data_IF_003611777414
#
_entry.id   IF_003611777414
#
_cell.length_a   1.000
_cell.length_b   1.000
_cell.length_c   1.000
_cell.angle_alpha   90.00
_cell.angle_beta   90.00
_cell.angle_gamma   90.00
#
_symmetry.space_group_name_H-M   'P 1'
#
loop_
_entity.id
_entity.type
_entity.pdbx_description
1 polymer ?
#
# COMPACT_ATOMS: atom_id res chain seq x y z
N UNK A 1 35.49 -17.86 55.87
CA UNK A 1 34.44 -16.53 55.70
C UNK A 1 34.72 -15.98 54.05
N UNK A 2 33.50 -16.33 53.50
CA UNK A 2 32.10 -16.26 53.44
C UNK A 2 31.83 -14.42 53.25
N UNK A 3 31.24 -14.56 51.57
CA UNK A 3 30.61 -13.75 50.65
C UNK A 3 30.68 -11.77 51.60
N UNK A 4 30.59 -11.07 50.40
CA UNK A 4 29.58 -10.67 49.71
C UNK A 4 29.76 -10.21 48.26
N UNK A 5 29.56 -9.97 47.50
CA UNK A 5 29.00 -8.51 46.36
C UNK A 5 28.88 -7.54 46.41
N UNK A 6 28.96 -6.37 45.93
CA UNK A 6 28.78 -4.82 45.63
C UNK A 6 28.70 -4.85 44.74
N UNK A 7 27.90 -5.29 43.37
CA UNK A 7 27.44 -4.77 42.30
C UNK A 7 27.14 -3.18 42.20
N UNK A 8 27.47 -2.15 41.89
CA UNK A 8 27.31 -0.62 41.54
C UNK A 8 26.06 -0.93 40.34
N UNK A 9 25.52 -0.76 41.34
CA UNK A 9 23.74 -0.77 40.30
C UNK A 9 23.14 0.48 39.86
N UNK A 10 23.92 1.20 38.86
CA UNK A 10 22.99 2.73 38.12
C UNK A 10 21.44 2.22 38.39
N UNK A 11 21.14 2.44 39.29
CA UNK A 11 19.73 3.32 38.97
C UNK A 11 19.24 3.77 37.89
N UNK A 12 19.00 3.22 37.12
CA UNK A 12 17.82 3.79 35.69
C UNK A 12 16.44 4.38 36.55
N UNK A 13 16.25 5.20 36.85
CA UNK A 13 14.75 5.60 37.17
C UNK A 13 14.00 5.15 36.31
N UNK A 14 13.27 4.98 36.94
CA UNK A 14 11.37 4.98 36.35
C UNK A 14 11.01 4.89 35.01
N UNK A 15 10.74 3.99 34.35
CA UNK A 15 9.36 3.80 33.74
C UNK A 15 9.04 4.71 33.58
N UNK A 16 8.70 5.17 31.61
CA UNK A 16 7.77 6.28 30.92
C UNK A 16 6.63 5.64 31.49
N UNK A 17 5.46 6.61 32.10
CA UNK A 17 4.38 6.78 32.11
C UNK A 17 3.37 6.58 30.84
N UNK A 18 3.46 6.52 29.73
CA UNK A 18 3.12 6.55 28.05
C UNK A 18 2.48 5.36 27.77
N UNK A 19 2.95 4.43 28.46
CA UNK A 19 2.49 3.06 27.38
C UNK A 19 1.48 2.33 27.95
N UNK A 20 0.10 2.97 28.41
CA UNK A 20 -1.61 3.15 28.80
C UNK A 20 -2.48 3.29 27.46
N UNK A 21 -2.07 4.00 27.01
CA UNK A 21 -3.12 4.59 25.61
C UNK A 21 -2.53 3.47 24.60
N UNK A 22 -4.03 3.07 23.87
CA UNK A 22 -4.17 2.16 23.03
C UNK A 22 -3.95 3.07 21.37
N UNK A 23 -3.69 4.61 21.69
CA UNK A 23 -3.98 5.50 20.54
C UNK A 23 -2.51 6.08 20.65
N UNK A 24 -1.56 5.61 20.73
CA UNK A 24 -0.73 6.38 20.60
C UNK A 24 0.19 5.83 19.23
N UNK A 25 -0.08 6.51 18.19
CA UNK A 25 1.08 5.75 16.97
C UNK A 25 2.55 6.22 17.25
N UNK A 26 2.99 5.07 17.75
CA UNK A 26 4.46 5.33 17.79
C UNK A 26 5.06 5.62 16.38
N UNK A 27 6.30 6.03 16.75
CA UNK A 27 7.22 7.04 15.69
C UNK A 27 7.67 6.08 14.65
N UNK A 28 6.80 5.86 13.44
CA UNK A 28 7.05 5.22 12.27
C UNK A 28 7.83 5.52 11.50
N UNK A 29 8.66 5.42 10.37
CA UNK A 29 9.79 5.81 9.94
C UNK A 29 9.22 6.73 8.00
N UNK A 30 8.14 7.04 8.44
CA UNK A 30 6.94 8.01 7.68
C UNK A 30 6.75 9.18 7.63
N UNK A 31 6.47 10.21 6.56
CA UNK A 31 5.38 11.68 6.90
C UNK A 31 4.21 11.49 7.66
N UNK A 32 4.35 12.22 8.59
CA UNK A 32 2.88 12.85 9.33
C UNK A 32 1.54 12.36 9.06
N UNK A 33 2.11 13.06 7.79
CA UNK A 33 0.66 12.68 7.18
C UNK A 33 0.01 11.31 6.42
N UNK A 34 1.14 10.49 6.37
CA UNK A 34 1.12 9.19 6.02
C UNK A 34 0.41 7.93 7.41
N UNK A 35 1.00 8.44 8.22
CA UNK A 35 0.45 7.41 9.19
C UNK A 35 -0.84 8.00 9.70
N UNK A 36 -1.60 9.37 9.17
CA UNK A 36 -2.49 9.50 9.60
C UNK A 36 -3.89 9.52 8.64
N UNK A 37 -3.49 9.13 7.38
CA UNK A 37 -3.75 8.40 6.46
C UNK A 37 -3.78 7.00 6.58
N UNK A 38 -3.21 6.18 7.22
CA UNK A 38 -3.25 5.04 7.42
C UNK A 38 -4.00 4.38 8.51
N UNK A 39 -4.05 5.61 9.60
CA UNK A 39 -4.63 5.42 10.80
C UNK A 39 -6.18 5.45 10.82
N UNK A 40 -6.62 6.43 9.83
CA UNK A 40 -8.44 6.74 9.36
C UNK A 40 -8.46 5.38 7.98
N UNK A 41 -7.81 5.41 7.32
CA UNK A 41 -7.88 3.83 6.41
C UNK A 41 -8.23 2.58 7.40
N UNK A 42 -7.61 2.71 8.38
CA UNK A 42 -7.62 1.33 9.07
C UNK A 42 -9.15 1.64 10.07
N UNK A 43 -9.40 2.74 10.43
CA UNK A 43 -10.39 2.87 11.71
C UNK A 43 -11.76 3.01 10.14
N UNK A 44 -11.39 3.04 9.24
CA UNK A 44 -12.76 2.82 8.29
C UNK A 44 -12.78 1.37 7.73
N UNK A 45 -11.50 0.78 7.42
CA UNK A 45 -12.26 -0.86 7.19
C UNK A 45 -12.55 -1.39 8.36
N UNK A 46 -12.13 -0.97 9.63
CA UNK A 46 -12.59 -1.87 10.65
C UNK A 46 -13.99 -1.68 11.14
N UNK A 47 -14.89 -0.48 10.12
CA UNK A 47 -16.04 -0.27 10.68
C UNK A 47 -16.52 1.12 11.84
N UNK A 48 -15.28 1.56 12.58
CA UNK A 48 -15.54 2.79 12.82
C UNK A 48 -15.95 3.53 11.95
N UNK A 49 -15.85 4.30 11.05
CA UNK A 49 -16.49 5.23 10.60
C UNK A 49 -17.51 4.11 9.24
N UNK A 50 -18.76 4.08 9.52
CA UNK A 50 -19.57 3.26 8.89
C UNK A 50 -19.83 3.95 6.78
N UNK A 51 -19.95 3.03 5.90
CA UNK A 51 -20.02 3.85 4.89
C UNK A 51 -21.41 4.84 5.19
N UNK A 52 -20.83 5.55 4.05
CA UNK A 52 -22.18 6.64 3.95
C UNK A 52 -22.23 7.88 5.44
N UNK A 53 -21.34 7.26 6.89
CA UNK A 53 -20.86 8.47 7.93
C UNK A 53 -20.13 9.24 7.16
N UNK A 54 -20.29 10.58 8.51
CA UNK A 54 -18.88 11.76 8.16
C UNK A 54 -17.83 11.51 9.24
N UNK A 55 -16.79 11.56 8.31
CA UNK A 55 -15.62 11.56 9.23
C UNK A 55 -15.67 12.98 10.14
N UNK A 56 -14.96 12.95 11.43
CA UNK A 56 -14.98 14.14 12.27
C UNK A 56 -14.04 15.39 11.33
N UNK A 57 -14.29 16.58 11.79
CA UNK A 57 -14.00 17.62 10.66
C UNK A 57 -12.34 17.91 11.25
N UNK A 58 -11.85 18.21 10.01
CA UNK A 58 -10.78 18.54 9.73
C UNK A 58 -9.94 19.05 11.49
N UNK A 59 -10.46 20.34 11.82
CA UNK A 59 -10.20 20.53 12.94
C UNK A 59 -9.99 19.37 14.09
N UNK A 60 -10.84 18.88 14.09
CA UNK A 60 -11.17 17.47 15.44
C UNK A 60 -10.02 16.67 15.20
N UNK A 61 -9.97 16.62 13.82
CA UNK A 61 -8.75 15.40 13.37
C UNK A 61 -7.49 16.16 13.38
N UNK A 62 -7.06 17.70 13.74
CA UNK A 62 -5.52 18.00 13.77
C UNK A 62 -6.02 17.84 15.77
N UNK A 63 -6.90 17.86 16.26
CA UNK A 63 -6.59 17.68 17.85
C UNK A 63 -6.80 16.56 17.98
N UNK A 64 -7.36 15.37 17.35
CA UNK A 64 -7.17 13.58 17.97
C UNK A 64 -5.76 13.31 17.57
N UNK A 65 -4.86 13.31 16.01
CA UNK A 65 -3.97 13.08 16.05
C UNK A 65 -2.69 14.24 15.96
N UNK A 66 -2.63 15.46 17.08
CA UNK A 66 -2.24 15.91 17.13
C UNK A 66 -0.94 16.54 16.10
N UNK A 67 -1.69 17.20 14.65
CA UNK A 67 -0.90 17.45 13.68
C UNK A 67 -1.25 18.60 12.89
N UNK A 68 -0.83 19.38 12.32
CA UNK A 68 -1.14 20.73 11.69
C UNK A 68 -2.35 20.75 10.74
N UNK A 69 -3.09 21.13 10.30
CA UNK A 69 -4.18 21.49 8.85
C UNK A 69 -3.61 21.21 7.96
N UNK A 70 -2.05 21.44 7.67
CA UNK A 70 -1.49 21.11 6.06
C UNK A 70 -1.44 19.10 6.45
N UNK A 71 -1.31 18.67 7.28
CA UNK A 71 -0.85 17.25 7.48
C UNK A 71 -2.19 16.56 7.55
N UNK A 72 -3.26 16.72 7.63
CA UNK A 72 -4.48 16.77 7.69
C UNK A 72 -5.14 16.50 6.63
N UNK A 73 -5.20 17.98 5.81
CA UNK A 73 -5.41 17.89 4.52
C UNK A 73 -4.72 16.92 3.25
N UNK A 74 -3.35 17.47 3.68
CA UNK A 74 -2.94 15.96 2.69
C UNK A 74 -3.07 14.50 3.09
N UNK A 75 -3.19 14.06 4.29
CA UNK A 75 -3.92 12.77 4.74
C UNK A 75 -5.08 12.52 3.87
N UNK A 76 -5.81 13.61 4.30
CA UNK A 76 -7.67 12.93 3.56
C UNK A 76 -7.40 13.32 1.97
N UNK A 77 -6.56 14.08 1.88
CA UNK A 77 -6.44 14.18 -0.24
C UNK A 77 -6.23 12.67 -0.41
N UNK A 78 -5.35 11.86 0.04
CA UNK A 78 -4.89 10.69 -0.39
C UNK A 78 -6.03 9.60 -0.08
N UNK A 79 -6.74 9.79 0.80
CA UNK A 79 -8.07 9.05 1.36
C UNK A 79 -9.29 9.59 0.19
N UNK A 80 -9.24 10.33 -0.47
CA UNK A 80 -10.04 10.69 -2.17
C UNK A 80 -9.53 10.50 -2.72
N UNK A 81 -8.32 10.43 -3.62
CA UNK A 81 -7.51 9.92 -4.56
C UNK A 81 -7.82 8.38 -4.68
N UNK A 82 -7.38 7.31 -3.28
CA UNK A 82 -8.10 6.04 -3.69
C UNK A 82 -9.60 5.46 -2.95
N UNK A 83 -10.22 6.77 -3.11
CA UNK A 83 -11.85 6.55 -3.17
C UNK A 83 -12.55 6.29 -1.97
N UNK A 84 -11.97 6.54 -0.73
CA UNK A 84 -12.10 5.68 0.72
C UNK A 84 -13.16 6.82 1.09
N UNK A 85 -13.29 8.32 0.91
CA UNK A 85 -13.97 9.23 0.99
C UNK A 85 -14.60 10.39 0.17
N UNK A 86 -15.14 11.04 0.21
CA UNK A 86 -15.32 12.64 -0.63
C UNK A 86 -15.63 13.77 0.25
N UNK A 87 -15.27 14.66 -0.03
CA UNK A 87 -15.56 15.55 0.43
C UNK A 87 -16.96 16.59 -0.07
N UNK A 88 -17.38 17.07 0.30
CA UNK A 88 -18.78 18.05 -0.22
C UNK A 88 -19.05 19.01 0.71
N UNK A 89 -19.03 20.49 -0.19
CA UNK A 89 -18.70 21.44 0.49
C UNK A 89 -20.10 22.04 1.18
N UNK A 90 -20.19 22.17 2.41
CA UNK A 90 -21.22 22.24 3.69
C UNK A 90 -21.63 21.50 4.13
N UNK A 91 -21.18 19.78 4.09
CA UNK A 91 -21.50 19.05 4.46
C UNK A 91 -20.48 18.25 5.25
N UNK A 92 -19.42 18.13 4.83
CA UNK A 92 -18.26 17.53 5.25
C UNK A 92 -17.20 16.52 4.57
N UNK A 93 -17.26 15.49 5.46
CA UNK A 93 -16.44 14.32 4.70
C UNK A 93 -17.05 13.49 4.51
N UNK A 94 -17.57 12.76 3.48
CA UNK A 94 -18.22 11.07 4.00
C UNK A 94 -17.60 10.14 3.62
N UNK A 95 -17.36 9.03 4.30
CA UNK A 95 -16.72 7.63 3.77
C UNK A 95 -17.75 6.84 3.11
N UNK A 96 -16.97 6.69 1.55
CA UNK A 96 -17.39 6.21 0.59
C UNK A 96 -17.59 4.91 0.45
N UNK A 97 -16.16 4.44 0.77
CA UNK A 97 -16.08 2.79 0.83
C UNK A 97 -15.03 2.37 2.14
N UNK A 98 -15.73 0.93 2.57
CA UNK A 98 -14.32 0.36 3.58
C UNK A 98 -13.31 0.10 2.82
N UNK A 99 -13.42 0.00 1.77
CA UNK A 99 -11.98 -0.93 0.75
C UNK A 99 -11.39 0.32 -0.19
N UNK A 100 -10.47 0.13 -0.09
CA UNK A 100 -10.14 1.02 -1.88
C UNK A 100 -10.83 0.86 -2.99
N UNK A 101 -11.43 1.89 -3.66
CA UNK A 101 -11.93 1.08 -5.10
C UNK A 101 -10.60 0.81 -5.54
N UNK A 102 -10.67 -0.18 -6.03
CA UNK A 102 -9.45 -1.00 -7.22
C UNK A 102 -9.51 0.02 -8.36
N UNK A 103 -9.10 1.52 -8.44
CA UNK A 103 -8.90 2.00 -9.31
C UNK A 103 -7.16 1.52 -9.82
N UNK A 104 -7.44 1.01 -10.88
CA UNK A 104 -6.37 0.34 -11.51
C UNK A 104 -5.16 0.92 -12.01
N UNK A 105 -5.05 2.18 -11.14
CA UNK A 105 -3.35 3.39 -11.33
C UNK A 105 -2.56 2.48 -10.60
N UNK A 106 -2.12 1.37 -10.71
CA UNK A 106 -0.50 1.23 -9.71
C UNK A 106 0.09 2.36 -10.52
N UNK A 107 -0.02 3.30 -9.53
CA UNK A 107 0.53 4.86 -9.87
C UNK A 107 1.70 4.54 -8.57
N UNK A 108 3.21 3.57 -9.50
CA UNK A 108 4.23 3.48 -8.56
C UNK A 108 4.82 5.08 -8.37
N UNK A 109 4.18 5.93 -7.72
CA UNK A 109 4.45 7.12 -7.45
C UNK A 109 5.24 7.57 -6.25
N UNK A 110 5.78 6.26 -5.63
CA UNK A 110 6.75 6.44 -4.48
C UNK A 110 6.85 4.60 -4.71
N UNK A 111 7.73 4.41 -3.45
CA UNK A 111 8.44 3.01 -2.89
C UNK A 111 7.93 2.40 -2.07
N UNK A 112 6.96 3.04 -1.18
CA UNK A 112 6.20 2.35 -0.20
C UNK A 112 5.11 2.27 -0.93
N UNK A 113 4.09 2.69 -2.21
CA UNK A 113 3.27 2.35 -3.12
C UNK A 113 3.43 1.04 -3.46
N UNK A 114 4.50 0.87 -3.65
CA UNK A 114 5.02 -0.34 -4.73
C UNK A 114 4.69 -1.31 -3.91
N UNK A 115 5.70 -1.34 -2.78
CA UNK A 115 5.79 -2.39 -1.79
C UNK A 115 4.53 -3.04 -0.86
N UNK A 116 3.53 -1.69 -0.62
CA UNK A 116 1.66 -1.98 -0.38
C UNK A 116 1.39 -3.29 -1.59
N UNK A 117 1.35 -2.45 -2.83
CA UNK A 117 0.92 -3.11 -4.02
C UNK A 117 1.26 -4.72 -3.99
N UNK A 118 3.10 -4.86 -4.25
CA UNK A 118 3.09 -6.17 -4.01
C UNK A 118 2.52 -6.97 -2.34
N UNK A 119 2.42 -6.67 -1.16
CA UNK A 119 2.53 -7.11 -0.33
C UNK A 119 0.57 -7.63 -0.22
N UNK A 120 -0.45 -6.29 -0.75
CA UNK A 120 -1.77 -6.95 -0.95
C UNK A 120 -2.15 -7.47 -2.19
N UNK A 121 -1.00 -7.83 -2.90
CA UNK A 121 -1.70 -8.53 -3.85
C UNK A 121 -0.93 -10.09 -4.47
N UNK A 122 -1.60 -10.65 -5.27
CA UNK A 122 -0.92 -11.94 -5.53
C UNK A 122 -0.82 -11.86 -7.02
N UNK A 123 0.09 -12.13 -7.86
CA UNK A 123 0.45 -12.67 -9.62
C UNK A 123 0.43 -14.24 -9.31
N UNK A 124 -0.46 -14.27 -10.65
CA UNK A 124 -0.70 -15.82 -10.76
C UNK A 124 -0.60 -15.65 -12.68
N UNK A 125 0.87 -16.61 -12.71
CA UNK A 125 0.67 -16.66 -14.12
C UNK A 125 0.28 -17.44 -14.60
N UNK A 126 -0.52 -16.96 -15.85
CA UNK A 126 -1.62 -17.69 -16.66
C UNK A 126 -0.53 -18.66 -17.67
N UNK A 127 0.02 -18.01 -18.69
CA UNK A 127 0.93 -18.54 -19.73
C UNK A 127 2.11 -17.88 -19.61
N UNK A 128 3.32 -18.87 -20.12
CA UNK A 128 4.65 -18.07 -20.85
C UNK A 128 5.12 -18.93 -22.13
N UNK A 129 5.85 -17.80 -22.82
CA UNK A 129 5.88 -18.36 -24.25
C UNK A 129 6.57 -17.53 -25.38
N UNK A 130 6.98 -18.02 -26.38
CA UNK A 130 7.53 -17.13 -27.30
C UNK A 130 6.68 -17.02 -28.20
N UNK A 131 7.29 -15.38 -28.80
CA UNK A 131 6.23 -14.83 -29.55
C UNK A 131 6.68 -14.15 -30.62
N UNK A 132 6.41 -14.20 -31.78
CA UNK A 132 7.02 -12.64 -33.06
C UNK A 132 6.08 -11.87 -32.77
N UNK A 133 6.55 -10.65 -33.26
CA UNK A 133 5.89 -9.58 -32.87
C UNK A 133 5.52 -9.36 -34.34
N UNK A 134 3.75 -9.18 -34.46
CA UNK A 134 3.31 -8.56 -35.68
C UNK A 134 3.42 -7.19 -35.55
N UNK A 135 2.31 -6.82 -36.16
CA UNK A 135 2.62 -5.60 -37.01
C UNK A 135 2.43 -4.17 -35.31
N UNK A 136 1.46 -4.51 -34.88
CA UNK A 136 1.05 -3.32 -33.32
C UNK A 136 1.93 -3.98 -32.99
N UNK A 137 2.15 -5.04 -32.34
CA UNK A 137 3.54 -5.58 -31.20
C UNK A 137 4.63 -4.86 -31.77
N UNK A 138 5.16 -4.86 -32.96
CA UNK A 138 6.50 -4.59 -33.29
C UNK A 138 6.07 -3.30 -33.02
N UNK A 139 5.20 -2.14 -33.81
CA UNK A 139 4.75 -0.81 -33.41
C UNK A 139 5.45 -0.24 -31.90
N UNK A 140 4.68 -1.13 -30.92
CA UNK A 140 4.55 -0.70 -29.60
C UNK A 140 5.77 -1.01 -28.98
N UNK A 141 6.44 -1.81 -29.42
CA UNK A 141 7.93 -2.39 -28.73
C UNK A 141 9.01 -2.12 -29.95
N UNK A 142 8.37 -0.72 -30.66
CA UNK A 142 9.91 -0.20 -31.51
C UNK A 142 11.08 -1.28 -32.19
N UNK A 143 9.96 -2.50 -32.39
CA UNK A 143 11.01 -3.66 -33.02
C UNK A 143 10.51 -3.90 -34.57
N UNK A 144 11.63 -4.96 -34.97
CA UNK A 144 11.42 -5.59 -36.33
C UNK A 144 9.87 -6.36 -36.17
N UNK A 145 8.96 -6.55 -37.33
CA UNK A 145 7.82 -7.46 -37.17
C UNK A 145 8.31 -8.67 -37.28
N UNK A 146 8.04 -9.63 -36.74
CA UNK A 146 8.91 -11.19 -36.66
C UNK A 146 9.72 -11.59 -35.89
N UNK A 147 10.44 -9.94 -35.16
CA UNK A 147 11.23 -10.41 -34.16
C UNK A 147 10.26 -11.17 -32.79
N UNK A 148 11.12 -12.00 -32.33
CA UNK A 148 10.41 -12.64 -31.08
C UNK A 148 11.28 -12.15 -29.93
N UNK A 149 10.22 -12.35 -29.24
CA UNK A 149 10.05 -12.07 -27.85
C UNK A 149 9.74 -12.96 -27.04
N UNK A 150 9.47 -12.95 -25.56
CA UNK A 150 9.20 -13.73 -24.89
C UNK A 150 7.68 -13.12 -24.15
N UNK A 151 7.04 -13.47 -24.23
CA UNK A 151 5.46 -12.95 -23.11
C UNK A 151 5.24 -13.79 -22.36
N UNK A 152 5.01 -13.07 -20.93
CA UNK A 152 4.05 -13.60 -19.77
C UNK A 152 2.91 -12.60 -19.98
N UNK A 153 1.62 -13.45 -19.50
CA UNK A 153 0.29 -13.49 -19.26
C UNK A 153 0.54 -13.37 -17.73
N UNK A 154 -0.27 -12.76 -17.24
CA UNK A 154 -0.52 -12.84 -16.03
C UNK A 154 -1.83 -11.94 -15.61
N UNK A 155 -2.56 -12.80 -14.29
CA UNK A 155 -3.62 -12.43 -13.53
C UNK A 155 -3.12 -12.16 -12.01
N UNK A 156 -3.51 -10.48 -11.71
CA UNK A 156 -3.36 -10.16 -10.24
C UNK A 156 -5.03 -10.41 -9.76
N UNK A 157 -4.44 -10.76 -8.40
CA UNK A 157 -5.41 -11.00 -7.16
C UNK A 157 -5.18 -10.21 -5.73
N UNK A 158 -6.08 -9.37 -4.91
CA UNK A 158 -6.21 -9.15 -3.96
C UNK A 158 -5.95 -10.66 -3.03
N UNK A 159 -4.94 -10.61 -2.19
CA UNK A 159 -4.84 -11.57 -1.51
C UNK A 159 -5.80 -11.79 -0.28
N UNK A 160 -6.80 -11.40 -0.02
CA UNK A 160 -7.92 -11.57 0.60
C UNK A 160 -9.40 -11.68 -0.81
N UNK A 161 -9.26 -11.60 -2.22
CA UNK A 161 -10.33 -12.28 -3.09
C UNK A 161 -9.68 -12.93 -3.76
N UNK A 162 -10.95 -13.67 -4.29
CA UNK A 162 -11.05 -14.65 -5.29
C UNK A 162 -10.76 -14.13 -6.92
N UNK A 163 -11.23 -13.17 -6.95
CA UNK A 163 -11.57 -12.37 -8.11
C UNK A 163 -10.14 -11.12 -8.61
N UNK A 164 -9.86 -11.29 -10.28
CA UNK A 164 -8.71 -10.66 -10.26
C UNK A 164 -9.29 -9.12 -10.38
N UNK A 165 -8.35 -8.79 -10.26
CA UNK A 165 -8.18 -6.92 -10.05
C UNK A 165 -7.49 -6.44 -11.52
N UNK A 166 -6.95 -7.40 -12.19
CA UNK A 166 -6.07 -7.08 -13.11
C UNK A 166 -5.55 -8.04 -14.35
N UNK A 167 -5.39 -7.94 -15.29
CA UNK A 167 -4.68 -9.11 -16.49
C UNK A 167 -3.68 -8.11 -17.27
N UNK A 168 -2.66 -8.67 -16.81
CA UNK A 168 -1.16 -7.96 -17.57
C UNK A 168 -0.11 -8.67 -18.82
N UNK A 169 0.07 -8.54 -19.87
CA UNK A 169 0.88 -8.96 -20.72
C UNK A 169 2.33 -8.15 -20.56
N UNK A 170 3.40 -8.99 -20.23
CA UNK A 170 4.73 -8.51 -19.96
C UNK A 170 5.68 -9.37 -21.35
N UNK A 171 6.19 -8.34 -21.86
CA UNK A 171 6.92 -8.88 -23.19
C UNK A 171 8.34 -8.08 -22.78
N UNK A 172 9.33 -9.41 -22.52
CA UNK A 172 11.01 -9.30 -22.85
C UNK A 172 11.71 -9.83 -23.68
N UNK A 173 12.85 -9.14 -23.44
CA UNK A 173 13.77 -9.80 -24.91
C UNK A 173 13.61 -11.26 -24.14
N UNK A 174 14.37 -12.57 -25.45
CA UNK A 174 14.54 -14.04 -24.79
C UNK A 174 15.26 -14.20 -24.09
N UNK A 175 16.36 -13.29 -23.50
CA UNK A 175 17.18 -13.54 -22.46
C UNK A 175 16.86 -13.26 -20.62
N UNK A 176 15.66 -12.90 -20.86
CA UNK A 176 14.90 -12.85 -19.59
C UNK A 176 14.01 -13.63 -19.27
N UNK A 177 13.73 -14.62 -20.03
CA UNK A 177 12.66 -15.35 -20.34
C UNK A 177 12.63 -16.25 -18.68
N UNK A 178 13.55 -16.30 -17.92
CA UNK A 178 13.83 -16.88 -16.59
C UNK A 178 12.91 -16.13 -15.86
N UNK A 179 12.64 -14.89 -15.41
CA UNK A 179 11.83 -14.37 -14.64
C UNK A 179 10.23 -14.94 -14.53
N UNK A 180 9.86 -16.24 -15.88
CA UNK A 180 8.40 -16.80 -15.28
C UNK A 180 8.55 -17.62 -13.75
N UNK A 181 9.83 -17.96 -13.38
CA UNK A 181 10.65 -18.83 -12.33
C UNK A 181 10.34 -17.78 -11.25
N UNK A 182 10.25 -16.50 -11.43
CA UNK A 182 9.76 -15.72 -9.99
C UNK A 182 8.51 -15.41 -9.61
N UNK A 183 7.81 -15.66 -10.96
CA UNK A 183 6.28 -15.30 -10.81
C UNK A 183 5.49 -16.54 -10.58
N UNK A 184 6.55 -18.06 -10.41
CA UNK A 184 5.91 -19.49 -9.63
C UNK A 184 5.79 -19.19 -8.54
N UNK A 185 6.62 -18.80 -7.49
CA UNK A 185 7.19 -18.81 -6.15
C UNK A 185 6.21 -18.04 -5.62
N UNK A 186 5.16 -16.99 -5.89
CA UNK A 186 4.14 -15.78 -4.96
C UNK A 186 4.67 -14.76 -4.82
N UNK A 187 6.31 -14.98 -4.45
CA UNK A 187 6.80 -13.40 -3.83
C UNK A 187 7.85 -13.35 -4.72
N UNK A 188 7.80 -12.18 -5.34
CA UNK A 188 8.35 -11.76 -5.89
C UNK A 188 9.15 -10.91 -4.58
N UNK A 189 10.86 -11.91 -4.74
CA UNK A 189 11.44 -11.16 -3.77
C UNK A 189 12.03 -9.96 -3.96
N UNK A 190 12.10 -9.14 -3.69
CA UNK A 190 13.25 -8.04 -3.26
C UNK A 190 14.60 -8.11 -2.82
#
# INVERSE_FOLDING_TARGET
>A
MSVHLIRRRRRLSTAFPWMTDPRHVPPSAGPRYQQVADALARDIARGLYEVGSLLPTEAQLCTLFNVSRHTVREATRRLVDVGLISRQAGVGTRVKARTTAARYTASLGSLSELVEYIHSTRLTLLSAGSVAADARLAETLHCRRGQRWFQLRTLRYPVDRSEPIAYTEIHVPPQFRDIEQDIYGGTVSI
#
